data_IF_004769819310
#
_entry.id   IF_004769819310
#
_cell.length_a   1.000
_cell.length_b   1.000
_cell.length_c   1.000
_cell.angle_alpha   90.00
_cell.angle_beta   90.00
_cell.angle_gamma   90.00
#
_symmetry.space_group_name_H-M   'P 1'
#
loop_
_entity.id
_entity.type
_entity.pdbx_description
1 polymer ?
#
# COMPACT_ATOMS: atom_id res chain seq x y z
N UNK A 1 1.47 30.35 6.61
CA UNK A 1 2.53 29.32 5.38
C UNK A 1 3.06 30.14 4.65
N UNK A 2 5.07 29.67 4.67
CA UNK A 2 5.57 30.04 4.06
C UNK A 2 5.97 28.47 3.16
N UNK A 3 6.04 28.65 1.75
CA UNK A 3 6.57 27.21 0.58
C UNK A 3 8.08 27.12 0.58
N UNK A 4 8.58 26.58 0.87
CA UNK A 4 9.99 26.22 0.54
C UNK A 4 11.08 26.92 1.25
N UNK A 5 10.63 27.09 2.83
CA UNK A 5 11.35 28.35 3.42
C UNK A 5 12.98 27.90 3.27
N UNK A 6 13.83 29.23 3.45
CA UNK A 6 15.35 28.92 3.40
C UNK A 6 15.89 28.54 4.76
N UNK A 7 16.42 27.36 4.54
CA UNK A 7 17.63 27.08 6.20
C UNK A 7 18.71 27.69 6.29
N UNK A 8 19.59 28.07 7.23
CA UNK A 8 20.19 28.94 7.64
C UNK A 8 21.63 27.81 7.74
N UNK A 9 21.18 25.84 7.92
CA UNK A 9 21.91 25.49 8.18
C UNK A 9 22.14 24.70 6.97
N UNK A 10 21.26 24.38 5.83
CA UNK A 10 21.28 23.46 4.68
C UNK A 10 20.73 24.00 3.27
N UNK A 11 21.53 24.10 1.93
CA UNK A 11 20.71 24.47 0.73
C UNK A 11 19.04 23.76 0.21
N UNK A 12 18.79 22.38 1.23
CA UNK A 12 17.71 22.25 0.80
C UNK A 12 16.80 22.47 1.71
N UNK A 13 15.56 22.62 0.89
CA UNK A 13 14.17 23.53 1.99
C UNK A 13 13.24 22.36 2.59
N UNK A 14 12.69 22.99 3.43
CA UNK A 14 10.63 21.91 3.60
C UNK A 14 10.37 22.51 2.78
N UNK A 15 9.21 21.58 2.64
CA UNK A 15 8.21 21.87 1.96
C UNK A 15 7.25 23.06 2.31
N UNK A 16 7.23 23.21 3.98
CA UNK A 16 6.36 24.22 4.53
C UNK A 16 7.13 24.91 5.96
N UNK A 17 7.05 25.94 5.91
CA UNK A 17 6.72 26.83 7.16
C UNK A 17 5.69 26.85 7.64
N UNK A 18 5.20 26.27 9.13
CA UNK A 18 3.80 26.66 9.46
C UNK A 18 4.01 28.00 11.10
N UNK A 19 3.45 29.00 10.72
CA UNK A 19 2.82 29.67 11.57
C UNK A 19 1.72 30.25 11.93
N UNK A 20 1.62 29.62 13.37
CA UNK A 20 0.13 29.57 13.66
C UNK A 20 -0.10 29.53 15.47
N UNK A 21 -0.65 30.56 15.82
CA UNK A 21 -1.18 30.71 17.51
C UNK A 21 0.51 30.54 18.22
N UNK A 22 1.25 31.57 17.65
CA UNK A 22 2.57 30.97 18.21
C UNK A 22 3.24 30.12 18.56
N UNK A 23 3.04 29.01 17.53
CA UNK A 23 3.96 27.80 16.59
C UNK A 23 4.69 28.17 15.55
N UNK A 24 5.68 27.84 15.69
CA UNK A 24 6.64 27.65 14.34
C UNK A 24 7.10 26.39 14.21
N UNK A 25 6.89 25.77 13.47
CA UNK A 25 7.83 24.42 12.84
C UNK A 25 7.15 24.04 10.93
N UNK A 26 8.51 22.85 11.05
CA UNK A 26 8.75 22.60 9.52
C UNK A 26 7.74 21.81 9.07
N UNK A 27 7.16 21.58 8.07
CA UNK A 27 6.30 20.17 7.38
C UNK A 27 7.30 19.81 6.01
N UNK A 28 7.40 18.87 5.91
CA UNK A 28 7.76 17.76 4.97
C UNK A 28 6.63 16.84 4.67
N UNK A 29 5.89 16.96 3.29
CA UNK A 29 4.83 16.26 3.08
C UNK A 29 5.28 15.49 1.60
N UNK A 30 4.98 14.32 2.02
CA UNK A 30 5.02 13.06 0.93
C UNK A 30 4.16 11.69 0.90
N UNK A 31 3.74 11.54 -0.56
CA UNK A 31 2.35 10.91 -0.74
C UNK A 31 3.61 9.05 -0.72
N UNK A 32 3.13 8.04 0.24
CA UNK A 32 3.69 6.89 -0.32
C UNK A 32 3.15 6.12 -1.17
N UNK A 33 3.54 5.11 -1.78
CA UNK A 33 2.84 4.39 -2.83
C UNK A 33 3.63 3.11 -2.76
N UNK A 34 2.58 1.55 -2.63
CA UNK A 34 3.21 0.51 -2.70
C UNK A 34 4.15 0.23 -3.40
N UNK A 35 3.96 0.60 -4.27
CA UNK A 35 5.13 0.43 -5.60
C UNK A 35 6.09 0.91 -6.02
N UNK A 36 7.34 0.12 -6.42
CA UNK A 36 8.51 1.04 -7.17
C UNK A 36 8.08 1.40 -8.61
N UNK A 37 8.61 2.29 -9.36
CA UNK A 37 8.61 2.42 -10.52
C UNK A 37 9.08 1.28 -11.07
N UNK A 38 10.04 0.12 -10.93
CA UNK A 38 9.99 -1.17 -11.53
C UNK A 38 8.65 -2.03 -11.53
N UNK A 39 7.99 -1.92 -10.19
CA UNK A 39 6.27 -2.33 -10.63
C UNK A 39 5.65 -1.67 -10.81
N UNK A 40 5.60 -0.44 -10.89
CA UNK A 40 4.37 0.23 -12.23
C UNK A 40 4.91 0.23 -13.48
N UNK A 41 6.27 -0.17 -13.70
CA UNK A 41 6.19 -0.37 -15.02
C UNK A 41 6.12 -2.00 -15.04
N UNK A 42 6.11 -3.03 -14.09
CA UNK A 42 5.86 -3.98 -14.88
C UNK A 42 4.29 -4.06 -14.95
N UNK A 43 3.64 -3.23 -13.69
CA UNK A 43 2.03 -3.38 -13.66
C UNK A 43 1.21 -2.89 -15.65
N UNK A 44 1.97 -1.75 -15.54
CA UNK A 44 1.72 -0.93 -17.38
C UNK A 44 1.50 -2.42 -18.35
N UNK A 45 2.95 -2.86 -18.33
CA UNK A 45 3.00 -4.32 -19.22
C UNK A 45 1.70 -5.11 -18.84
N UNK A 46 1.71 -6.05 -18.17
CA UNK A 46 0.41 -6.20 -17.30
C UNK A 46 -0.74 -6.15 -17.71
N UNK A 47 -1.23 -5.03 -17.61
CA UNK A 47 -2.15 -4.01 -17.81
C UNK A 47 -2.89 -4.08 -19.66
N UNK A 48 -1.19 -3.75 -20.05
CA UNK A 48 -1.60 -3.95 -21.44
C UNK A 48 -1.30 -5.14 -21.88
N UNK A 49 -0.79 -6.01 -21.95
CA UNK A 49 -1.19 -7.53 -21.90
C UNK A 49 -2.57 -8.00 -21.83
N UNK A 50 -3.33 -7.65 -20.40
CA UNK A 50 -4.93 -8.22 -20.31
C UNK A 50 -5.71 -7.05 -21.16
N UNK A 51 -5.50 -5.78 -21.61
CA UNK A 51 -6.15 -5.08 -22.45
C UNK A 51 -6.35 -5.78 -23.64
N UNK A 52 -5.04 -6.67 -24.28
CA UNK A 52 -4.77 -7.33 -25.61
C UNK A 52 -5.68 -8.62 -25.22
N UNK A 53 -5.85 -9.14 -23.97
CA UNK A 53 -6.24 -10.89 -24.30
C UNK A 53 -7.76 -10.38 -24.02
N UNK A 54 -8.24 -9.34 -23.61
CA UNK A 54 -9.82 -8.85 -23.38
C UNK A 54 -10.51 -8.70 -24.97
N UNK A 55 -9.51 -8.71 -26.17
CA UNK A 55 -9.89 -8.18 -27.73
C UNK A 55 -9.84 -9.51 -27.90
N UNK A 56 -9.79 -10.42 -27.15
CA UNK A 56 -10.42 -12.06 -27.76
C UNK A 56 -11.90 -12.18 -28.26
N UNK A 57 -12.02 -13.15 -29.06
CA UNK A 57 -13.17 -13.22 -29.35
C UNK A 57 -13.85 -14.64 -28.81
N UNK A 58 -14.00 -14.84 -27.60
CA UNK A 58 -14.61 -15.93 -27.20
C UNK A 58 -16.05 -15.84 -26.57
N UNK A 59 -16.73 -16.61 -27.45
CA UNK A 59 -18.04 -16.49 -27.13
C UNK A 59 -18.22 -17.60 -26.05
N UNK A 60 -17.36 -18.89 -26.30
CA UNK A 60 -17.71 -20.00 -25.70
C UNK A 60 -16.44 -20.04 -24.40
N UNK A 61 -15.95 -19.53 -24.06
CA UNK A 61 -15.11 -19.42 -22.64
C UNK A 61 -14.57 -17.84 -22.07
N UNK A 62 -14.73 -18.07 -20.82
CA UNK A 62 -14.04 -16.88 -19.97
C UNK A 62 -12.35 -18.02 -19.72
N UNK A 63 -11.60 -16.95 -20.03
CA UNK A 63 -10.00 -17.43 -19.22
C UNK A 63 -9.88 -17.20 -17.94
N UNK A 64 -9.14 -18.32 -17.56
CA UNK A 64 -8.71 -17.99 -16.10
C UNK A 64 -6.88 -18.11 -16.26
N UNK A 65 -6.07 -16.68 -15.63
CA UNK A 65 -4.88 -16.23 -16.00
C UNK A 65 -4.45 -17.13 -14.80
N UNK A 66 -3.75 -18.65 -15.06
CA UNK A 66 -3.32 -19.37 -13.51
C UNK A 66 -1.92 -18.89 -13.34
N UNK A 67 -1.09 -18.31 -14.45
CA UNK A 67 0.49 -17.76 -14.81
C UNK A 67 0.98 -16.87 -15.61
N UNK A 68 1.20 -15.75 -15.30
CA UNK A 68 2.27 -14.49 -16.25
C UNK A 68 3.26 -14.18 -15.50
N UNK A 69 4.07 -14.70 -16.54
CA UNK A 69 5.56 -14.06 -16.08
C UNK A 69 6.40 -13.21 -17.13
N UNK A 70 7.13 -12.37 -17.21
CA UNK A 70 7.59 -11.34 -17.97
C UNK A 70 8.97 -11.70 -17.86
N UNK A 71 9.95 -12.32 -19.39
CA UNK A 71 11.23 -13.06 -19.00
C UNK A 71 11.99 -11.85 -19.33
N UNK A 72 11.88 -10.80 -19.65
CA UNK A 72 12.24 -9.49 -20.06
C UNK A 72 11.80 -8.64 -19.96
N UNK A 73 12.96 -6.87 -19.78
CA UNK A 73 11.70 -5.67 -19.56
C UNK A 73 11.30 -5.24 -21.04
N UNK A 74 11.49 -5.67 -21.73
CA UNK A 74 10.39 -5.27 -22.94
C UNK A 74 9.43 -5.67 -22.81
N UNK A 75 8.20 -4.97 -24.08
CA UNK A 75 6.91 -5.28 -23.72
C UNK A 75 6.93 -5.98 -24.81
N UNK A 76 6.30 -7.49 -24.50
CA UNK A 76 5.81 -8.61 -25.48
C UNK A 76 4.83 -8.45 -26.61
N UNK A 77 4.89 -8.77 -27.86
CA UNK A 77 4.57 -8.82 -28.53
C UNK A 77 3.18 -9.84 -28.32
N UNK A 78 2.06 -8.84 -28.22
CA UNK A 78 0.97 -10.20 -27.85
C UNK A 78 -0.03 -10.81 -28.94
N UNK A 79 0.21 -10.56 -30.14
CA UNK A 79 -0.14 -10.89 -31.73
C UNK A 79 -0.31 -12.25 -31.79
N UNK A 80 1.02 -13.10 -31.70
CA UNK A 80 1.57 -14.53 -31.53
C UNK A 80 1.19 -14.98 -30.46
N UNK A 81 0.66 -14.69 -29.31
CA UNK A 81 -0.15 -15.12 -28.08
C UNK A 81 -1.32 -15.11 -28.12
N UNK A 82 -2.07 -14.15 -28.81
CA UNK A 82 -3.20 -14.16 -29.00
C UNK A 82 -4.02 -15.33 -29.94
N UNK A 83 -2.98 -15.09 -31.01
CA UNK A 83 -3.56 -16.15 -32.48
C UNK A 83 -3.37 -17.53 -31.40
N UNK A 84 -1.89 -17.68 -30.90
CA UNK A 84 -1.93 -19.12 -30.33
C UNK A 84 -3.11 -19.61 -29.79
N UNK A 85 -3.27 -18.93 -28.03
CA UNK A 85 -4.59 -18.97 -27.71
C UNK A 85 -5.78 -19.03 -28.54
N UNK A 86 -6.13 -18.52 -29.66
CA UNK A 86 -7.75 -18.22 -30.46
C UNK A 86 -7.39 -19.35 -30.89
N UNK A 87 -6.15 -20.39 -31.53
CA UNK A 87 -5.87 -21.38 -32.32
C UNK A 87 -6.18 -22.50 -31.29
N UNK A 88 -5.66 -22.83 -30.35
CA UNK A 88 -5.87 -23.17 -28.79
C UNK A 88 -7.62 -23.93 -28.27
N UNK A 89 -8.03 -22.54 -28.43
CA UNK A 89 -9.29 -22.76 -27.67
C UNK A 89 -9.98 -23.25 -28.99
N UNK A 90 -10.08 -23.07 -29.90
CA UNK A 90 -10.87 -23.82 -31.35
C UNK A 90 -11.27 -25.18 -31.41
N UNK A 91 -9.92 -26.04 -30.66
CA UNK A 91 -9.91 -27.33 -30.59
C UNK A 91 -10.67 -27.85 -29.28
N UNK A 92 -10.80 -27.11 -28.40
CA UNK A 92 -11.84 -27.44 -27.42
C UNK A 92 -12.85 -27.46 -27.78
N UNK A 93 -13.93 -28.62 -27.22
CA UNK A 93 -15.23 -28.25 -27.10
C UNK A 93 -16.23 -27.96 -25.87
N UNK A 94 -16.94 -27.29 -25.73
CA UNK A 94 -17.43 -26.11 -24.25
C UNK A 94 -18.05 -27.60 -23.97
N UNK A 95 -18.94 -27.69 -24.31
CA UNK A 95 -20.04 -28.54 -23.64
C UNK A 95 -19.57 -29.72 -23.19
N UNK A 96 -18.47 -30.70 -24.34
CA UNK A 96 -17.76 -31.59 -23.63
C UNK A 96 -17.00 -31.22 -22.38
N UNK A 97 -16.26 -30.23 -22.74
CA UNK A 97 -15.32 -29.72 -21.26
C UNK A 97 -16.00 -29.58 -20.50
N UNK A 98 -17.55 -28.91 -20.34
CA UNK A 98 -18.16 -28.55 -19.23
C UNK A 98 -19.06 -29.76 -18.47
N UNK A 99 -19.15 -30.70 -19.51
CA UNK A 99 -19.78 -32.26 -18.63
C UNK A 99 -18.23 -32.85 -18.18
N UNK A 100 -17.10 -32.90 -18.27
CA UNK A 100 -16.07 -33.16 -18.08
C UNK A 100 -15.56 -32.70 -16.47
N UNK A 101 -15.62 -31.54 -16.69
CA UNK A 101 -15.32 -30.38 -15.42
C UNK A 101 -16.86 -30.73 -14.32
N UNK A 102 -17.76 -31.19 -14.27
CA UNK A 102 -18.91 -31.71 -13.88
C UNK A 102 -18.61 -33.30 -13.29
N UNK A 103 -17.82 -34.01 -13.88
CA UNK A 103 -17.95 -35.83 -13.69
C UNK A 103 -16.45 -35.43 -12.63
N UNK A 104 -15.35 -34.79 -13.42
CA UNK A 104 -14.42 -34.55 -12.59
C UNK A 104 -13.45 -33.42 -11.56
N UNK A 105 -13.91 -32.55 -11.60
CA UNK A 105 -13.77 -31.48 -10.80
C UNK A 105 -13.12 -30.15 -11.38
N UNK A 106 -12.73 -29.25 -11.08
CA UNK A 106 -12.20 -28.07 -11.21
C UNK A 106 -11.09 -28.02 -11.60
N UNK A 107 -10.30 -29.07 -10.80
CA UNK A 107 -8.79 -29.42 -10.98
C UNK A 107 -8.18 -29.87 -12.39
N UNK A 108 -8.85 -30.23 -12.86
CA UNK A 108 -8.88 -30.78 -14.56
C UNK A 108 -9.03 -29.92 -15.46
N UNK A 109 -8.79 -28.61 -15.44
CA UNK A 109 -8.66 -27.32 -16.61
C UNK A 109 -7.93 -28.10 -17.55
N UNK A 110 -8.39 -27.79 -18.74
CA UNK A 110 -7.35 -27.96 -19.73
C UNK A 110 -6.30 -26.87 -19.66
N UNK A 111 -5.17 -26.97 -19.84
CA UNK A 111 -3.87 -25.82 -19.44
C UNK A 111 -3.67 -25.44 -21.13
N UNK A 112 -3.91 -24.15 -21.38
CA UNK A 112 -2.73 -23.51 -22.92
C UNK A 112 -1.74 -22.85 -22.34
N UNK A 113 -0.67 -23.04 -22.56
CA UNK A 113 0.63 -22.74 -22.36
C UNK A 113 1.36 -22.04 -23.47
N UNK A 114 1.69 -20.47 -23.23
CA UNK A 114 2.34 -20.13 -24.19
C UNK A 114 3.47 -19.51 -23.82
N UNK A 115 4.59 -19.88 -24.27
CA UNK A 115 6.31 -18.95 -23.79
C UNK A 115 6.98 -19.01 -24.72
N UNK A 116 7.55 -17.51 -24.77
CA UNK A 116 8.54 -17.58 -25.84
C UNK A 116 9.79 -16.56 -24.78
N UNK A 117 10.75 -15.71 -25.89
CA UNK A 117 11.65 -15.36 -24.89
C UNK A 117 11.17 -14.09 -23.75
N UNK A 118 10.21 -13.42 -24.23
CA UNK A 118 9.83 -12.20 -23.57
C UNK A 118 8.76 -12.60 -22.41
N UNK A 119 8.30 -13.56 -22.67
CA UNK A 119 6.75 -14.34 -21.31
C UNK A 119 6.36 -15.11 -21.18
N UNK A 120 5.74 -15.83 -20.60
CA UNK A 120 5.60 -16.92 -20.07
C UNK A 120 3.63 -17.01 -19.48
N UNK A 121 3.09 -17.52 -20.34
CA UNK A 121 1.78 -17.34 -19.14
C UNK A 121 1.19 -18.56 -19.78
N UNK A 122 0.09 -19.28 -18.75
CA UNK A 122 -0.98 -20.06 -18.58
C UNK A 122 -2.50 -20.43 -18.29
N UNK A 123 -2.72 -20.15 -19.39
CA UNK A 123 -4.53 -19.77 -18.73
C UNK A 123 -5.22 -21.46 -18.84
N UNK A 124 -6.46 -21.09 -18.38
CA UNK A 124 -7.22 -22.19 -18.24
C UNK A 124 -8.86 -21.84 -18.86
N UNK A 125 -8.98 -22.92 -19.92
CA UNK A 125 -10.53 -22.03 -20.44
C UNK A 125 -11.46 -22.84 -19.27
N UNK A 126 -12.45 -21.75 -19.04
CA UNK A 126 -13.76 -21.65 -17.91
C UNK A 126 -15.17 -21.90 -19.25
N UNK A 127 -15.61 -23.13 -19.66
CA UNK A 127 -16.49 -23.06 -20.76
C UNK A 127 -18.22 -21.67 -19.89
N UNK A 128 -18.79 -21.68 -20.48
CA UNK A 128 -19.73 -20.64 -20.66
C UNK A 128 -20.91 -21.64 -21.04
N UNK A 129 -22.35 -21.10 -20.13
CA UNK A 129 -23.37 -22.01 -20.38
C UNK A 129 -24.11 -21.36 -21.33
N UNK A 130 -24.54 -22.36 -21.78
CA UNK A 130 -25.42 -21.80 -23.76
C UNK A 130 -26.07 -20.80 -23.53
N UNK A 131 -26.84 -20.48 -22.05
CA UNK A 131 -27.78 -19.03 -22.43
C UNK A 131 -26.88 -18.10 -22.05
N UNK A 132 -25.61 -17.78 -21.62
CA UNK A 132 -24.95 -17.03 -21.42
C UNK A 132 -24.03 -16.80 -22.65
N UNK A 133 -23.63 -17.42 -23.48
CA UNK A 133 -22.88 -17.31 -24.76
C UNK A 133 -23.14 -16.17 -25.46
N UNK A 134 -24.51 -15.71 -25.70
CA UNK A 134 -24.76 -14.27 -25.77
C UNK A 134 -24.52 -13.19 -25.92
N UNK A 135 -24.42 -13.15 -24.41
CA UNK A 135 -23.71 -11.52 -23.38
C UNK A 135 -22.78 -11.64 -23.86
N UNK A 136 -22.01 -10.39 -24.36
CA UNK A 136 -21.05 -9.89 -24.35
C UNK A 136 -20.25 -9.50 -23.08
N UNK A 137 -19.22 -10.40 -22.93
CA UNK A 137 -19.04 -10.42 -21.60
C UNK A 137 -17.59 -10.22 -22.30
N UNK A 138 -16.40 -10.01 -20.95
CA UNK A 138 -15.02 -9.60 -21.35
C UNK A 138 -14.35 -11.23 -21.04
N UNK A 139 -13.31 -11.56 -21.86
CA UNK A 139 -12.81 -12.83 -22.33
C UNK A 139 -11.84 -12.96 -20.68
N UNK A 140 -11.28 -11.98 -19.78
CA UNK A 140 -10.93 -13.26 -18.58
C UNK A 140 -11.83 -12.65 -17.76
N UNK A 141 -12.07 -13.95 -17.51
CA UNK A 141 -12.76 -14.13 -15.99
C UNK A 141 -12.14 -14.23 -14.66
N UNK A 142 -11.20 -14.79 -14.66
CA UNK A 142 -10.58 -14.19 -13.48
C UNK A 142 -8.80 -14.24 -14.02
N UNK A 143 -8.62 -13.21 -12.83
CA UNK A 143 -6.96 -12.71 -12.92
C UNK A 143 -5.69 -13.59 -11.62
N UNK A 144 -4.82 -13.49 -11.97
CA UNK A 144 -3.90 -14.49 -10.92
C UNK A 144 -4.09 -13.59 -9.86
N UNK A 145 -4.38 -14.56 -8.21
CA UNK A 145 -4.56 -13.58 -7.18
C UNK A 145 -2.89 -13.20 -6.39
N UNK A 146 -3.07 -12.12 -6.10
CA UNK A 146 -2.20 -11.42 -5.56
C UNK A 146 -2.37 -11.10 -4.15
N UNK A 147 -1.93 -12.27 -3.08
CA UNK A 147 -1.37 -11.94 -1.72
C UNK A 147 -0.35 -11.09 -1.20
N UNK A 148 -0.95 -10.40 -0.44
CA UNK A 148 0.79 -9.23 0.48
C UNK A 148 0.23 -9.89 1.43
N UNK A 149 1.58 -10.28 2.35
CA UNK A 149 1.32 -10.51 3.61
C UNK A 149 2.14 -9.31 4.64
N UNK A 150 1.77 -8.23 5.09
CA UNK A 150 2.50 -6.79 5.93
C UNK A 150 3.32 -6.57 4.88
N UNK A 151 4.33 -5.51 4.70
CA UNK A 151 5.00 -4.29 4.39
C UNK A 151 4.83 -3.05 4.11
N UNK A 152 3.57 -2.83 4.61
CA UNK A 152 2.80 -1.38 4.78
C UNK A 152 3.59 -0.60 5.81
N UNK A 153 4.22 -1.31 6.94
CA UNK A 153 5.31 -0.66 7.67
C UNK A 153 6.47 -0.08 7.77
N UNK A 154 7.13 -1.14 7.00
CA UNK A 154 8.64 -0.95 6.41
C UNK A 154 8.74 0.31 5.04
N UNK A 155 7.75 0.23 4.58
CA UNK A 155 7.34 1.30 3.30
C UNK A 155 7.10 2.71 4.05
N UNK A 156 6.10 2.67 5.15
CA UNK A 156 6.74 3.78 6.22
C UNK A 156 7.99 4.34 6.75
N UNK A 157 8.32 3.20 7.77
CA UNK A 157 9.78 3.74 8.03
C UNK A 157 11.27 3.89 7.11
N UNK A 158 10.89 3.67 6.04
CA UNK A 158 11.93 3.81 5.04
C UNK A 158 11.37 4.75 4.52
N UNK A 159 10.14 5.51 4.43
CA UNK A 159 9.97 7.17 4.03
C UNK A 159 10.02 8.12 4.77
N UNK A 160 10.36 7.77 6.02
CA UNK A 160 9.97 8.86 7.31
C UNK A 160 11.56 8.86 7.46
N UNK A 161 12.42 7.82 7.47
CA UNK A 161 13.71 7.40 7.78
C UNK A 161 14.36 8.48 6.58
N UNK A 162 14.04 8.29 5.58
CA UNK A 162 14.74 9.06 4.54
C UNK A 162 14.43 10.84 4.21
N UNK A 163 13.44 11.25 4.59
CA UNK A 163 13.26 12.35 4.62
C UNK A 163 13.49 13.34 5.99
N UNK A 164 13.40 12.55 7.28
CA UNK A 164 14.16 13.24 8.28
C UNK A 164 15.23 13.61 8.31
N UNK A 165 16.40 12.45 7.56
CA UNK A 165 17.86 12.38 7.56
C UNK A 165 17.84 13.89 6.53
N UNK A 166 16.87 14.16 6.16
CA UNK A 166 17.18 15.26 4.71
C UNK A 166 17.90 16.75 5.40
N UNK A 167 17.72 16.95 6.11
CA UNK A 167 17.85 18.42 6.62
C UNK A 167 19.32 18.95 7.38
N UNK A 168 19.61 17.61 8.23
CA UNK A 168 19.96 17.80 9.10
C UNK A 168 19.50 18.43 10.87
N UNK A 169 20.49 19.35 11.43
CA UNK A 169 19.49 19.96 12.70
C UNK A 169 19.06 20.83 11.94
N UNK A 170 17.71 20.83 12.41
CA UNK A 170 16.60 22.26 12.34
C UNK A 170 17.01 22.78 13.40
N UNK A 171 16.44 24.52 13.58
CA UNK A 171 16.14 25.34 14.56
C UNK A 171 15.18 25.37 14.97
N UNK A 172 13.70 24.63 14.02
CA UNK A 172 12.34 24.88 14.87
C UNK A 172 12.01 23.26 14.77
N UNK A 173 10.60 23.43 15.18
CA UNK A 173 9.80 21.62 15.37
C UNK A 173 9.78 21.40 13.89
N UNK A 174 9.83 20.00 13.71
CA UNK A 174 9.54 19.46 12.38
C UNK A 174 8.97 18.23 12.06
N UNK A 175 8.21 18.33 11.45
CA UNK A 175 7.28 17.37 11.63
C UNK A 175 7.19 16.73 9.67
N UNK A 176 7.00 15.85 9.52
CA UNK A 176 6.79 14.65 8.25
C UNK A 176 5.50 14.36 8.63
N UNK A 177 4.76 14.35 7.38
CA UNK A 177 3.52 14.49 6.99
C UNK A 177 3.63 13.38 5.58
N UNK A 178 2.57 12.02 5.47
CA UNK A 178 2.80 11.08 4.86
C UNK A 178 1.50 10.70 4.64
N UNK A 179 1.01 10.96 3.31
CA UNK A 179 -0.53 10.61 2.64
C UNK A 179 0.18 9.19 1.96
N UNK A 180 -0.28 8.00 2.83
CA UNK A 180 0.04 6.57 2.99
C UNK A 180 -1.41 6.20 1.07
N UNK A 181 -1.26 5.93 0.23
CA UNK A 181 -1.71 5.12 -0.67
C UNK A 181 -1.17 3.68 -1.15
N UNK A 182 -0.18 3.53 -0.31
CA UNK A 182 -0.24 1.86 0.06
C UNK A 182 -1.39 0.89 0.42
N UNK A 183 -1.50 -0.03 -0.43
CA UNK A 183 -3.36 -0.93 -0.16
C UNK A 183 -2.35 -1.81 1.21
N UNK A 184 -1.06 -2.17 1.19
CA UNK A 184 -0.63 -3.16 2.55
C UNK A 184 -1.05 -2.43 3.91
N UNK A 185 -0.72 -0.87 3.80
CA UNK A 185 -0.86 -0.17 5.14
C UNK A 185 -2.36 -0.35 5.20
N UNK A 186 -2.95 -1.08 6.11
CA UNK A 186 -4.16 -1.33 6.96
C UNK A 186 -4.70 -0.11 7.63
N UNK A 187 -4.40 0.53 8.18
CA UNK A 187 -4.55 0.97 8.94
C UNK A 187 -3.82 1.17 10.15
N UNK A 188 -4.36 1.90 11.42
CA UNK A 188 -3.59 2.31 12.58
C UNK A 188 -2.38 0.89 13.03
N UNK A 189 -3.07 -0.42 13.22
CA UNK A 189 -1.76 -1.23 13.42
C UNK A 189 -0.38 -0.93 12.90
N UNK A 190 -0.40 -0.82 11.46
CA UNK A 190 0.93 -0.65 10.55
C UNK A 190 1.56 0.17 10.92
N UNK A 191 0.64 1.85 10.79
CA UNK A 191 1.62 2.55 11.27
C UNK A 191 1.97 2.88 12.63
N UNK A 192 1.29 2.18 13.91
CA UNK A 192 2.04 2.46 15.13
C UNK A 192 3.17 1.21 15.05
N UNK A 193 2.85 0.09 14.35
CA UNK A 193 4.77 -0.48 14.39
C UNK A 193 5.32 -0.26 13.41
N UNK A 194 5.17 1.08 12.59
CA UNK A 194 6.13 1.41 11.88
C UNK A 194 6.63 2.12 12.72
N UNK A 195 5.93 3.53 13.83
CA UNK A 195 5.87 4.10 14.66
C UNK A 195 7.18 3.93 15.67
N UNK A 196 6.39 3.26 16.85
CA UNK A 196 6.62 2.51 18.16
C UNK A 196 7.63 1.26 18.16
N UNK A 197 7.75 0.61 16.73
CA UNK A 197 8.04 -0.94 16.67
C UNK A 197 7.06 -1.49 16.61
N UNK A 198 7.44 -3.18 16.33
CA UNK A 198 6.43 -3.92 16.10
C UNK A 198 5.70 -5.13 17.27
N UNK A 199 4.48 -4.76 17.37
CA UNK A 199 3.83 -5.46 18.10
C UNK A 199 3.98 -6.91 17.95
N UNK A 200 4.68 -7.69 19.08
CA UNK A 200 4.90 -9.24 19.65
C UNK A 200 4.48 -9.78 20.43
N UNK A 201 4.08 -11.11 20.69
CA UNK A 201 3.45 -11.76 21.79
C UNK A 201 4.91 -12.51 22.05
N UNK A 202 4.86 -12.02 23.16
CA UNK A 202 5.87 -12.90 24.30
C UNK A 202 5.71 -13.85 24.93
N UNK A 203 6.34 -15.19 25.23
CA UNK A 203 6.06 -15.89 25.99
C UNK A 203 7.21 -17.02 26.49
N UNK A 204 7.46 -17.69 27.68
CA UNK A 204 8.13 -18.65 28.31
C UNK A 204 8.18 -19.83 27.38
N UNK A 205 9.03 -20.50 26.39
CA UNK A 205 9.10 -21.77 26.75
C UNK A 205 8.93 -22.64 27.55
N UNK A 206 8.76 -22.25 28.99
CA UNK A 206 8.53 -23.39 30.44
C UNK A 206 7.17 -23.23 29.67
N UNK A 207 6.23 -24.80 29.79
CA UNK A 207 5.31 -25.14 29.47
C UNK A 207 3.76 -24.45 31.08
N UNK A 208 4.71 -24.33 32.35
CA UNK A 208 4.13 -24.24 33.20
C UNK A 208 4.18 -22.85 33.74
N UNK A 209 4.73 -22.12 32.53
CA UNK A 209 5.04 -20.63 33.07
C UNK A 209 3.13 -19.75 32.28
N UNK A 210 2.84 -19.01 32.79
CA UNK A 210 1.76 -18.25 32.61
C UNK A 210 2.07 -16.72 32.36
N UNK A 211 3.02 -16.11 31.31
CA UNK A 211 3.61 -15.00 31.23
C UNK A 211 3.62 -14.52 29.89
N UNK A 212 2.42 -15.04 29.40
CA UNK A 212 2.09 -14.33 27.74
C UNK A 212 2.18 -13.06 27.96
N UNK A 213 2.40 -12.07 27.13
CA UNK A 213 2.92 -10.42 26.92
C UNK A 213 2.72 -9.96 25.55
N UNK A 214 2.10 -9.14 25.75
CA UNK A 214 2.18 -8.13 24.47
C UNK A 214 3.38 -6.79 24.57
N UNK A 215 4.18 -7.40 23.62
CA UNK A 215 5.56 -6.35 23.69
C UNK A 215 6.05 -5.46 22.34
N UNK A 216 5.88 -4.12 22.71
CA UNK A 216 7.02 -3.67 21.09
C UNK A 216 8.34 -4.08 21.20
N UNK A 217 8.93 -4.47 19.64
CA UNK A 217 9.95 -4.73 19.43
C UNK A 217 10.92 -3.85 19.34
N UNK A 218 12.23 -2.96 19.69
CA UNK A 218 13.09 -1.59 19.30
C UNK A 218 13.41 -2.01 17.75
N UNK A 219 12.26 -2.16 16.83
CA UNK A 219 12.39 -1.98 15.30
C UNK A 219 11.83 -0.45 14.75
N UNK A 220 11.25 0.32 15.42
CA UNK A 220 10.44 1.57 15.54
C UNK A 220 11.14 2.67 14.43
N UNK A 221 10.70 3.54 14.10
CA UNK A 221 11.17 4.96 13.51
C UNK A 221 11.63 5.85 14.95
N UNK A 222 11.02 6.19 16.12
CA UNK A 222 11.66 6.91 16.91
C UNK A 222 12.72 6.23 17.98
N UNK A 223 12.73 4.67 17.86
CA UNK A 223 13.76 4.09 18.64
C UNK A 223 14.48 2.88 18.00
N UNK A 224 15.46 2.65 18.27
CA UNK A 224 15.97 1.26 18.12
C UNK A 224 17.04 0.60 19.35
N UNK A 225 17.61 -1.02 19.34
CA UNK A 225 18.24 -1.42 19.85
C UNK A 225 19.29 -0.17 21.00
N UNK A 226 19.70 0.44 20.29
CA UNK A 226 20.87 1.97 20.64
C UNK A 226 20.09 2.92 20.93
N UNK A 227 19.13 2.96 21.23
CA UNK A 227 18.12 4.10 21.94
C UNK A 227 17.74 4.75 20.78
N UNK A 228 16.97 6.35 21.16
CA UNK A 228 15.99 7.42 20.35
C UNK A 228 16.44 7.52 19.32
N UNK A 229 16.33 7.00 18.20
CA UNK A 229 16.35 7.98 16.87
C UNK A 229 15.66 8.82 16.82
N UNK A 230 16.59 9.12 15.09
CA UNK A 230 15.61 11.10 14.51
C UNK A 230 15.47 11.88 15.22
N UNK A 231 16.29 12.49 16.52
CA UNK A 231 15.81 13.05 17.06
C UNK A 231 15.63 14.49 16.88
N UNK A 232 15.90 14.47 15.62
CA UNK A 232 15.51 16.25 15.08
C UNK A 232 14.21 16.23 14.09
N UNK A 233 13.27 15.26 14.24
CA UNK A 233 12.06 14.84 13.94
C UNK A 233 11.59 15.01 15.18
N UNK A 234 10.38 16.09 14.95
CA UNK A 234 9.32 16.64 16.16
C UNK A 234 8.08 15.14 16.14
N UNK A 235 7.53 15.42 14.92
CA UNK A 235 6.44 14.24 15.20
C UNK A 235 6.54 13.64 13.73
N UNK A 236 5.33 12.88 13.18
CA UNK A 236 5.42 11.89 12.45
C UNK A 236 3.29 11.98 12.00
N UNK A 237 2.86 12.49 10.86
CA UNK A 237 1.53 12.44 10.72
C UNK A 237 1.40 11.49 9.64
N UNK A 238 0.76 10.20 9.62
CA UNK A 238 0.51 9.50 8.96
C UNK A 238 -1.68 9.75 8.54
N UNK A 239 -1.52 9.81 6.73
CA UNK A 239 -3.11 9.93 6.51
C UNK A 239 -3.24 8.92 5.63
N UNK A 240 -4.39 8.45 5.45
CA UNK A 240 -4.70 7.73 4.22
C UNK A 240 -5.46 8.09 3.40
N UNK A 241 -5.69 9.05 3.02
CA UNK A 241 -6.61 10.34 2.35
C UNK A 241 -6.60 9.98 0.33
N UNK A 242 -7.46 10.11 0.44
CA UNK A 242 -8.10 9.84 -0.97
C UNK A 242 -9.43 10.93 -1.75
N UNK A 243 -9.03 11.19 -2.45
CA UNK A 243 -10.19 12.78 -2.96
C UNK A 243 -11.85 11.79 -2.89
N UNK A 244 -12.23 11.09 -3.06
CA UNK A 244 -13.66 10.42 -2.41
C UNK A 244 -13.92 10.53 -0.65
N UNK A 245 -12.92 10.28 0.00
CA UNK A 245 -12.98 10.49 1.22
C UNK A 245 -12.32 11.00 1.86
N UNK A 246 -12.40 12.56 1.42
CA UNK A 246 -11.61 13.41 2.50
C UNK A 246 -12.33 14.12 4.06
N UNK A 247 -13.75 14.15 4.06
CA UNK A 247 -14.35 14.09 5.43
C UNK A 247 -14.29 13.10 6.43
N UNK A 248 -13.87 11.80 5.59
CA UNK A 248 -13.63 11.02 6.60
C UNK A 248 -12.38 10.11 7.16
N UNK A 249 -11.51 10.61 6.14
CA UNK A 249 -10.26 10.02 5.87
C UNK A 249 -9.04 9.69 7.28
N UNK A 250 -8.92 8.59 7.77
CA UNK A 250 -8.39 8.51 9.15
C UNK A 250 -6.98 9.36 8.95
N UNK A 251 -6.53 9.78 10.01
CA UNK A 251 -4.87 10.44 10.15
C UNK A 251 -4.47 9.57 12.00
N UNK A 252 -3.41 9.62 11.61
CA UNK A 252 -2.61 9.11 12.54
C UNK A 252 -1.18 10.37 12.83
N UNK A 253 -1.15 10.95 14.59
CA UNK A 253 -0.09 12.44 14.40
C UNK A 253 0.23 11.50 15.83
N UNK A 254 1.61 11.54 15.31
CA UNK A 254 2.70 10.85 16.78
C UNK A 254 3.49 12.09 17.11
N UNK A 255 3.33 12.26 18.44
CA UNK A 255 4.37 13.16 18.98
C UNK A 255 5.68 12.23 19.55
N UNK A 256 7.14 12.69 19.04
CA UNK A 256 8.64 12.13 19.36
C UNK A 256 8.89 12.24 20.38
N UNK A 257 8.94 11.29 21.39
CA UNK A 257 9.03 11.42 22.82
C UNK A 257 10.32 11.98 23.29
N UNK A 258 11.50 11.76 22.49
CA UNK A 258 12.90 12.51 22.91
C UNK A 258 13.47 13.30 21.82
N UNK A 259 12.58 14.15 21.05
CA UNK A 259 12.78 15.06 20.03
C UNK A 259 13.38 16.34 20.62
N UNK A 260 14.29 16.88 19.77
CA UNK A 260 15.32 18.23 20.33
C UNK A 260 14.29 19.24 20.31
N UNK A 261 13.75 19.38 19.32
CA UNK A 261 13.15 20.88 19.25
C UNK A 261 11.13 20.17 20.05
N UNK A 262 11.00 20.14 21.27
CA UNK A 262 9.87 20.14 21.22
C UNK A 262 8.58 21.49 21.08
N UNK A 263 7.56 20.70 20.91
CA UNK A 263 6.58 21.83 20.46
C UNK A 263 4.98 21.25 21.64
N UNK A 264 4.10 22.13 21.18
CA UNK A 264 2.73 21.90 22.19
C UNK A 264 2.02 21.12 21.57
N UNK A 265 1.72 19.63 20.78
CA UNK A 265 0.85 19.41 20.15
C UNK A 265 -0.48 19.76 20.21
N UNK A 266 -1.20 20.00 21.73
CA UNK A 266 -2.52 20.52 21.73
C UNK A 266 -2.78 21.82 20.80
N UNK A 267 -1.93 22.51 20.62
CA UNK A 267 -2.40 23.89 19.62
C UNK A 267 -2.34 24.02 18.42
N UNK A 268 -2.21 22.73 17.93
CA UNK A 268 -2.53 21.78 16.68
C UNK A 268 -3.64 21.73 16.93
N UNK A 269 -4.58 21.07 17.77
CA UNK A 269 -5.98 21.03 17.22
C UNK A 269 -6.37 19.11 17.10
N UNK A 270 -5.11 18.92 16.25
CA UNK A 270 -5.83 17.43 16.27
C UNK A 270 -5.39 16.52 16.99
N UNK A 271 -5.94 14.91 16.64
CA UNK A 271 -5.57 14.04 17.68
C UNK A 271 -4.32 13.50 17.31
N UNK A 272 -3.18 13.18 18.69
CA UNK A 272 -2.33 12.87 18.74
C UNK A 272 -1.90 11.83 19.68
N UNK A 273 -0.97 10.80 19.69
CA UNK A 273 -0.23 9.53 19.96
C UNK A 273 0.59 10.14 20.57
N UNK A 274 1.46 10.12 22.15
CA UNK A 274 2.26 10.25 22.41
C UNK A 274 2.54 9.44 24.19
N UNK A 275 3.92 9.37 24.34
CA UNK A 275 4.36 8.53 25.45
C UNK A 275 4.01 9.13 26.75
N UNK A 276 3.25 8.60 27.57
CA UNK A 276 3.40 9.02 29.34
C UNK A 276 3.70 8.14 30.17
N UNK A 277 4.66 8.11 30.66
CA UNK A 277 4.79 6.56 31.52
C UNK A 277 4.89 5.35 31.11
N UNK A 278 6.27 5.51 30.12
CA UNK A 278 5.68 4.24 29.05
C UNK A 278 4.67 3.72 28.77
N UNK A 279 3.38 4.39 28.44
CA UNK A 279 2.44 4.29 27.68
C UNK A 279 2.19 4.65 26.88
N UNK A 280 1.39 4.63 25.37
CA UNK A 280 0.89 5.20 24.87
C UNK A 280 -0.02 5.44 24.83
N UNK A 281 -0.24 6.86 24.80
CA UNK A 281 -1.79 7.87 25.22
C UNK A 281 -2.15 8.04 23.72
N UNK A 282 -3.32 8.13 23.86
CA UNK A 282 -4.34 8.96 22.91
C UNK A 282 -4.91 10.02 23.18
N UNK A 283 -4.72 11.26 22.61
CA UNK A 283 -5.27 12.41 23.11
C UNK A 283 -6.43 12.58 22.04
N UNK A 284 -7.25 13.16 22.31
CA UNK A 284 -8.59 13.58 21.38
C UNK A 284 -8.17 15.38 20.71
N UNK A 285 -8.95 15.02 19.49
CA UNK A 285 -8.75 16.27 18.44
C UNK A 285 -9.91 16.02 17.23
N UNK A 286 -9.80 16.92 16.19
CA UNK A 286 -10.65 16.96 15.27
C UNK A 286 -10.61 16.16 14.18
N UNK A 287 -11.20 15.53 13.36
CA UNK A 287 -11.33 14.98 12.53
C UNK A 287 -10.75 15.89 11.26
N UNK A 288 -10.51 14.95 9.75
CA UNK A 288 -10.31 15.72 8.81
C UNK A 288 -11.43 16.98 8.16
N UNK A 289 -12.63 16.23 8.04
CA UNK A 289 -13.72 16.83 8.03
C UNK A 289 -14.62 17.66 8.37
N UNK A 290 -14.18 17.87 9.80
CA UNK A 290 -14.19 19.12 10.73
C UNK A 290 -12.98 20.50 10.45
N UNK A 291 -12.13 19.79 10.46
CA UNK A 291 -11.07 21.33 10.46
C UNK A 291 -11.04 21.67 8.97
N UNK A 292 -11.52 20.89 8.21
CA UNK A 292 -11.96 21.11 6.44
C UNK A 292 -13.09 21.68 6.50
N UNK A 293 -14.31 21.89 7.44
CA UNK A 293 -15.45 22.25 7.05
C UNK A 293 -16.46 21.46 6.06
N UNK A 294 -15.76 20.47 5.85
CA UNK A 294 -16.33 19.60 4.40
C UNK A 294 -17.41 18.48 4.96
N UNK A 295 -18.50 18.18 4.49
CA UNK A 295 -19.74 17.72 4.69
C UNK A 295 -18.96 16.43 4.34
N UNK A 296 -19.52 14.88 4.95
CA UNK A 296 -19.47 13.83 4.42
C UNK A 296 -20.20 13.32 3.56
N UNK A 297 -21.23 14.54 3.02
CA UNK A 297 -21.94 14.23 1.87
C UNK A 297 -21.05 14.87 0.31
N UNK A 298 -20.00 15.72 0.63
CA UNK A 298 -19.67 16.78 -0.09
C UNK A 298 -18.95 15.92 -1.74
N UNK A 299 -19.04 14.65 -1.93
CA UNK A 299 -19.22 13.92 -3.39
C UNK A 299 -20.25 12.68 -3.54
N UNK A 300 -21.39 13.48 -2.98
CA UNK A 300 -22.57 13.02 -3.51
C UNK A 300 -23.34 13.40 -4.49
#
# INVERSE_FOLDING_TARGET
ITIHPDLASSPKKPDFLISKNNLEFYVEAKVVKSKTMEQEAFERKRNELYDNLNKLNTKDFLLNIEHLCFLTQKQPSTKRMIKYIEEELKRIDPDILSEELEKNGIENFPKIEYKNRDVHIIVSPIPVSLSAREEKALPIGIYPAEAFWGGGEESLKNSIEKKAKRYGKLDKPFIICLNSLDIRTSGKIDVDNAIWGTLALSWSTNPESKDEKWIRQLDGVFCDEKGARLKNLTGVLVSKLYPHNVPVANYWLYEHPLSENKMDFNKIGLKFNYINKGKIIDNTGDDIGNILEISKDWLI
#
